data_IF_947039810625
#
_entry.id   IF_947039810625
#
_cell.length_a   1.000
_cell.length_b   1.000
_cell.length_c   1.000
_cell.angle_alpha   90.00
_cell.angle_beta   90.00
_cell.angle_gamma   90.00
#
_symmetry.space_group_name_H-M   'P 1'
#
loop_
_entity.id
_entity.type
_entity.pdbx_description
1 polymer ?
#
# COMPACT_ATOMS: atom_id res chain seq x y z
N UNK A 1 -20.66 4.60 -11.47
CA UNK A 1 -20.28 4.14 -10.00
C UNK A 1 -18.84 4.24 -9.54
N UNK A 2 -17.76 5.44 -9.47
CA UNK A 2 -16.93 5.08 -8.84
C UNK A 2 -16.26 4.07 -8.43
N UNK A 3 -15.74 3.59 -8.67
CA UNK A 3 -15.01 2.62 -7.82
C UNK A 3 -13.79 2.56 -6.96
N UNK A 4 -14.31 2.03 -5.43
CA UNK A 4 -13.07 2.00 -4.35
C UNK A 4 -12.17 1.31 -4.47
N UNK A 5 -11.08 1.72 -4.51
CA UNK A 5 -9.49 1.18 -4.92
C UNK A 5 -8.75 0.83 -4.16
N UNK A 6 -8.21 0.16 -3.50
CA UNK A 6 -7.04 -0.34 -2.20
C UNK A 6 -5.63 -0.67 -2.80
N UNK A 7 -4.90 0.47 -3.07
CA UNK A 7 -3.78 0.55 -3.41
C UNK A 7 -2.57 -0.62 -2.81
N UNK A 8 -1.98 -1.75 -3.57
CA UNK A 8 -1.21 -2.79 -2.42
C UNK A 8 0.06 -1.49 -2.36
N UNK A 9 1.22 -1.55 -1.40
CA UNK A 9 2.28 -1.08 -1.96
C UNK A 9 3.61 -1.41 -2.60
N UNK A 10 3.06 -2.31 -3.21
CA UNK A 10 4.23 -2.91 -4.77
C UNK A 10 3.68 -1.94 -5.56
N UNK A 11 2.54 -1.48 -5.89
CA UNK A 11 1.78 -0.43 -7.27
C UNK A 11 2.33 1.10 -6.90
N UNK A 12 2.79 1.43 -5.06
CA UNK A 12 3.10 2.53 -4.79
C UNK A 12 4.93 2.57 -5.23
N UNK A 13 5.29 1.22 -5.00
CA UNK A 13 7.23 1.34 -5.23
C UNK A 13 7.13 1.44 -6.60
N UNK A 14 6.29 0.75 -7.81
CA UNK A 14 6.60 0.79 -8.87
C UNK A 14 6.64 1.87 -8.78
N UNK A 15 5.39 2.77 -8.54
CA UNK A 15 5.38 4.43 -8.97
C UNK A 15 6.27 5.60 -9.10
N UNK A 16 7.11 4.83 -7.46
CA UNK A 16 8.01 5.69 -6.61
C UNK A 16 9.43 5.54 -7.63
N UNK A 17 9.75 3.98 -8.50
CA UNK A 17 11.09 3.74 -9.04
C UNK A 17 10.47 4.41 -10.52
N UNK A 18 9.59 4.86 -11.07
CA UNK A 18 9.25 5.12 -12.30
C UNK A 18 9.50 4.46 -13.00
N UNK A 19 8.93 3.01 -13.25
CA UNK A 19 8.86 1.67 -14.54
C UNK A 19 7.10 1.56 -14.44
N UNK A 20 6.07 2.06 -14.30
CA UNK A 20 4.73 1.94 -15.25
C UNK A 20 4.13 3.32 -15.07
N UNK A 21 3.11 3.25 -16.08
CA UNK A 21 2.27 4.22 -16.26
C UNK A 21 1.58 3.18 -15.87
N UNK A 22 0.79 3.47 -14.20
CA UNK A 22 -0.08 2.54 -13.46
C UNK A 22 -1.71 3.24 -13.92
N UNK A 23 -1.45 4.28 -15.01
CA UNK A 23 -2.61 4.93 -15.97
C UNK A 23 -3.72 3.54 -16.66
N UNK A 24 -3.27 2.76 -16.95
CA UNK A 24 -4.05 2.15 -17.75
C UNK A 24 -5.22 0.92 -16.90
N UNK A 25 -4.74 0.95 -15.75
CA UNK A 25 -5.76 0.13 -14.56
C UNK A 25 -6.53 0.92 -13.61
N UNK A 26 -6.36 2.66 -13.60
CA UNK A 26 -6.89 3.11 -12.99
C UNK A 26 -7.62 4.52 -13.72
N UNK A 27 -8.69 4.74 -13.25
CA UNK A 27 -9.81 5.66 -14.32
C UNK A 27 -9.97 6.79 -13.38
N UNK A 28 -10.12 8.12 -14.12
CA UNK A 28 -10.14 9.44 -13.31
C UNK A 28 -10.87 9.47 -12.44
N UNK A 29 -12.10 8.91 -12.35
CA UNK A 29 -12.73 9.02 -11.05
C UNK A 29 -12.86 8.13 -10.16
N UNK A 30 -11.86 7.16 -10.27
CA UNK A 30 -11.85 6.48 -9.16
C UNK A 30 -11.70 7.05 -7.69
N UNK A 31 -12.01 6.19 -6.71
CA UNK A 31 -11.95 5.97 -5.33
C UNK A 31 -10.73 5.87 -4.78
N UNK A 32 -9.27 5.94 -4.75
CA UNK A 32 -7.84 5.95 -4.46
C UNK A 32 -7.79 5.62 -2.77
N UNK A 33 -8.01 4.65 -2.12
CA UNK A 33 -6.95 4.84 -0.52
C UNK A 33 -6.12 4.05 -0.43
N UNK A 34 -5.13 3.77 0.76
CA UNK A 34 -4.14 3.13 1.43
C UNK A 34 -4.53 2.34 2.48
N UNK A 35 -4.11 1.17 2.73
CA UNK A 35 -4.02 0.57 3.61
C UNK A 35 -3.24 1.37 4.52
N UNK A 36 -3.25 1.65 6.24
CA UNK A 36 -2.47 1.91 7.28
C UNK A 36 -0.89 0.92 7.27
N UNK A 37 -1.67 -0.30 7.51
CA UNK A 37 -0.07 -1.08 6.75
C UNK A 37 0.84 -1.07 5.79
N UNK A 38 0.16 -0.39 4.15
CA UNK A 38 0.97 0.05 3.35
C UNK A 38 2.04 1.55 4.02
N UNK A 39 1.41 2.21 4.92
CA UNK A 39 2.31 3.58 5.18
C UNK A 39 3.38 2.96 6.32
N UNK A 40 2.86 1.90 7.00
CA UNK A 40 3.79 1.13 7.51
C UNK A 40 5.55 0.72 7.12
N UNK A 41 5.00 0.13 6.01
CA UNK A 41 6.00 -0.55 4.93
C UNK A 41 6.51 0.27 4.41
N UNK A 42 6.08 1.43 3.63
CA UNK A 42 6.70 2.61 3.35
C UNK A 42 7.95 3.43 4.27
N UNK A 43 7.23 3.07 5.39
CA UNK A 43 7.92 4.08 6.49
C UNK A 43 9.38 2.82 6.82
N UNK A 44 8.68 1.68 6.75
CA UNK A 44 10.02 0.77 6.66
C UNK A 44 10.96 1.05 6.08
N UNK A 45 10.29 1.16 4.45
CA UNK A 45 11.58 1.94 3.31
C UNK A 45 12.57 3.00 3.54
N UNK A 46 11.80 3.89 4.17
CA UNK A 46 12.77 5.09 4.47
C UNK A 46 13.35 4.42 5.42
N UNK A 47 13.07 3.87 6.80
CA UNK A 47 14.32 4.19 7.56
C UNK A 47 15.75 2.98 7.20
N UNK A 48 15.39 2.13 6.41
CA UNK A 48 16.43 0.84 5.46
C UNK A 48 16.81 1.46 4.61
N UNK A 49 16.48 2.82 4.18
CA UNK A 49 16.86 3.66 2.83
C UNK A 49 19.12 3.66 3.35
N UNK A 50 19.33 3.32 2.16
CA UNK A 50 20.96 4.78 2.45
C UNK A 50 20.54 6.13 2.28
N UNK A 51 21.50 6.64 2.99
CA UNK A 51 21.61 8.21 2.63
C UNK A 51 21.22 8.70 2.02
N UNK A 52 21.63 8.44 0.67
CA UNK A 52 21.70 8.99 -0.92
C UNK A 52 19.87 8.87 -1.20
N UNK A 53 19.11 7.95 -0.54
CA UNK A 53 17.98 7.41 -0.83
C UNK A 53 17.02 7.65 0.22
N UNK A 54 17.42 8.09 1.36
CA UNK A 54 15.89 8.85 2.44
C UNK A 54 15.45 10.03 2.14
N UNK A 55 15.98 10.65 1.68
CA UNK A 55 15.43 11.83 1.50
C UNK A 55 14.65 11.63 0.26
N UNK A 56 14.37 10.98 -0.97
CA UNK A 56 13.71 10.75 -2.11
C UNK A 56 12.36 10.11 -1.14
N UNK A 57 12.72 8.40 -0.89
CA UNK A 57 11.55 7.97 -0.29
C UNK A 57 11.22 8.58 0.98
N UNK A 58 11.23 9.38 1.95
CA UNK A 58 10.36 10.22 2.71
C UNK A 58 9.42 11.51 1.95
N UNK A 59 10.31 12.02 1.25
CA UNK A 59 9.16 12.90 0.25
C UNK A 59 7.87 12.11 -0.26
N UNK A 60 8.71 11.01 -1.13
CA UNK A 60 7.25 10.30 -1.66
C UNK A 60 6.40 9.98 -0.19
N UNK A 61 6.86 9.33 0.64
CA UNK A 61 5.60 8.71 1.44
C UNK A 61 4.98 10.23 1.89
N UNK A 62 5.38 11.33 2.59
CA UNK A 62 4.53 12.63 2.53
C UNK A 62 3.63 13.16 1.60
N UNK A 63 4.59 12.91 0.17
CA UNK A 63 3.02 13.26 -0.86
C UNK A 63 1.80 11.76 -0.75
N UNK A 64 2.32 10.62 -0.87
CA UNK A 64 1.28 9.76 -0.56
C UNK A 64 -0.14 9.99 0.52
N UNK A 65 0.20 10.19 1.70
CA UNK A 65 -0.06 10.71 3.02
C UNK A 65 -0.95 11.73 2.53
N UNK A 66 -0.75 12.89 1.66
CA UNK A 66 -0.97 14.21 1.45
C UNK A 66 -2.06 14.11 -0.21
N UNK A 67 -2.46 12.81 -0.68
CA UNK A 67 -2.98 12.43 -1.69
C UNK A 67 -4.09 11.70 -1.29
N UNK A 68 -4.01 10.73 -1.11
CA UNK A 68 -4.61 9.19 -0.75
C UNK A 68 -5.24 8.93 0.67
N UNK A 69 -6.36 8.79 0.97
CA UNK A 69 -7.18 8.78 2.58
C UNK A 69 -6.73 6.98 3.04
N UNK A 70 -6.23 7.25 4.36
CA UNK A 70 -5.65 5.88 4.62
C UNK A 70 -6.82 5.03 5.33
N UNK A 71 -7.07 3.86 5.29
CA UNK A 71 -8.02 2.84 5.87
C UNK A 71 -7.45 2.26 7.13
N UNK A 72 -7.95 2.32 7.89
CA UNK A 72 -7.41 1.84 9.44
C UNK A 72 -7.10 0.18 9.34
N UNK A 73 -5.73 0.03 10.17
CA UNK A 73 -6.24 -1.56 10.58
C UNK A 73 -6.73 -1.71 11.95
N UNK A 74 -8.20 -1.69 12.10
CA UNK A 74 -8.96 -1.89 13.24
C UNK A 74 -9.38 -2.87 13.86
N UNK A 75 -10.26 -3.36 14.30
CA UNK A 75 -10.77 -4.49 15.26
C UNK A 75 -11.40 -4.86 14.02
N UNK A 76 -12.28 -4.65 13.43
CA UNK A 76 -12.88 -5.67 12.35
C UNK A 76 -12.34 -6.30 11.47
N UNK A 77 -11.03 -5.47 10.87
CA UNK A 77 -10.26 -5.29 9.51
C UNK A 77 -9.22 -6.34 10.64
N UNK A 78 -9.12 -6.68 11.56
CA UNK A 78 -7.79 -7.63 12.25
C UNK A 78 -8.20 -9.22 12.30
N UNK A 79 -10.15 -9.37 12.39
CA UNK A 79 -10.44 -10.33 12.61
C UNK A 79 -10.95 -10.65 11.44
N UNK A 80 -11.41 -10.54 10.57
CA UNK A 80 -11.41 -10.86 9.00
C UNK A 80 -9.92 -11.15 8.24
N UNK A 81 -9.24 -10.37 8.69
CA UNK A 81 -7.33 -10.98 8.20
C UNK A 81 -7.22 -12.45 8.90
N UNK A 82 -7.70 -12.45 10.33
CA UNK A 82 -7.37 -13.62 11.01
C UNK A 82 -8.34 -14.65 10.50
N UNK A 83 -9.24 -14.60 9.76
CA UNK A 83 -9.91 -15.93 8.92
C UNK A 83 -9.41 -16.20 7.96
N UNK A 84 -9.01 -14.62 7.56
CA UNK A 84 -7.83 -15.13 6.01
C UNK A 84 -6.73 -16.08 5.57
N UNK A 85 -5.94 -15.36 7.05
CA UNK A 85 -4.85 -16.54 7.63
C UNK A 85 -5.15 -17.72 7.81
N UNK A 86 -6.41 -18.21 8.86
CA UNK A 86 -6.57 -19.53 8.90
C UNK A 86 -7.16 -20.05 7.56
N UNK A 87 -7.80 -19.50 6.86
CA UNK A 87 -7.77 -20.44 5.41
C UNK A 87 -7.11 -20.79 4.40
N UNK A 88 -6.00 -19.34 4.50
CA UNK A 88 -4.52 -19.65 3.89
C UNK A 88 -3.78 -20.82 3.77
N UNK A 89 -3.67 -21.10 5.99
CA UNK A 89 -3.38 -22.01 5.83
C UNK A 89 -3.20 -22.97 6.19
N UNK A 90 -4.83 -23.23 6.04
CA UNK A 90 -5.17 -24.59 5.74
C UNK A 90 -5.32 -25.28 4.62
N UNK A 91 -5.43 -24.55 3.32
CA UNK A 91 -5.28 -24.48 2.05
C UNK A 91 -4.23 -24.42 1.23
N UNK A 92 -3.19 -23.71 1.56
CA UNK A 92 -2.26 -23.00 1.01
C UNK A 92 -0.84 -24.08 1.40
N UNK A 93 -0.22 -24.21 0.61
CA UNK A 93 1.05 -24.96 0.65
C UNK A 93 2.04 -24.21 1.52
N UNK A 94 2.94 -24.65 2.84
CA UNK A 94 4.02 -23.79 3.49
C UNK A 94 5.36 -24.04 2.69
N UNK A 95 5.40 -22.54 2.17
CA UNK A 95 6.97 -22.43 1.85
C UNK A 95 8.07 -22.08 2.88
#
# INVERSE_FOLDING_TARGET
>A
MARRLIVDTSVLVMSERAQGTLTAAIEADDDLAIAAITVAELRTGVELASDARRAGRSEFLVRVLETLPVEPYDLRTAEEHGRLLAHVHREGAKR
#
